data_IF_944796575295
#
_entry.id   IF_944796575295
#
_cell.length_a   1.000
_cell.length_b   1.000
_cell.length_c   1.000
_cell.angle_alpha   90.00
_cell.angle_beta   90.00
_cell.angle_gamma   90.00
#
_symmetry.space_group_name_H-M   'P 1'
#
loop_
_entity.id
_entity.type
_entity.pdbx_description
1 polymer ?
#
# COMPACT_ATOMS: atom_id res chain seq x y z
N UNK A 1 -41.44 7.08 14.89
CA UNK A 1 -40.00 6.54 14.55
C UNK A 1 -39.54 6.65 12.87
N UNK A 2 -39.76 7.86 12.65
CA UNK A 2 -39.38 8.34 10.62
C UNK A 2 -37.92 9.08 10.84
N UNK A 3 -37.18 8.85 10.95
CA UNK A 3 -35.97 9.50 10.81
C UNK A 3 -34.51 8.92 10.87
N UNK A 4 -34.57 7.69 10.23
CA UNK A 4 -33.16 6.61 9.97
C UNK A 4 -32.76 6.15 8.41
N UNK A 5 -33.65 6.56 7.32
CA UNK A 5 -33.41 6.27 6.05
C UNK A 5 -32.27 7.97 5.61
N UNK A 6 -32.46 9.05 6.27
CA UNK A 6 -31.74 9.99 5.47
C UNK A 6 -30.64 9.98 5.73
N UNK A 7 -30.35 9.67 7.37
CA UNK A 7 -28.85 9.68 7.87
C UNK A 7 -27.75 8.97 7.20
N UNK A 8 -28.23 7.11 6.31
CA UNK A 8 -27.50 6.53 5.69
C UNK A 8 -27.39 7.21 3.76
N UNK A 9 -28.38 7.64 3.87
CA UNK A 9 -27.77 8.47 2.48
C UNK A 9 -26.95 9.81 2.32
N UNK A 10 -27.37 10.16 3.21
CA UNK A 10 -25.86 11.26 3.14
C UNK A 10 -24.44 10.68 3.33
N UNK A 11 -24.23 9.47 4.68
CA UNK A 11 -23.08 8.96 4.52
C UNK A 11 -22.40 8.48 3.44
N UNK A 12 -23.20 8.22 2.71
CA UNK A 12 -23.36 7.57 1.53
C UNK A 12 -23.02 8.24 0.11
N UNK A 13 -23.16 9.51 0.08
CA UNK A 13 -23.11 10.65 -0.95
C UNK A 13 -21.85 11.47 -0.44
N UNK A 14 -21.46 11.34 0.32
CA UNK A 14 -19.82 12.26 1.02
C UNK A 14 -18.69 10.89 0.73
N UNK A 15 -18.77 9.76 1.03
CA UNK A 15 -17.58 8.15 0.90
C UNK A 15 -17.64 8.28 -0.66
N UNK A 16 -18.87 8.87 -1.48
CA UNK A 16 -18.94 8.90 -3.11
C UNK A 16 -18.15 9.80 -3.43
N UNK A 17 -18.38 10.56 -3.11
CA UNK A 17 -17.48 12.38 -3.81
C UNK A 17 -16.61 12.15 -3.13
N UNK A 18 -15.99 11.61 -2.07
CA UNK A 18 -14.69 11.45 -1.50
C UNK A 18 -13.52 10.31 -2.65
N UNK A 19 -14.39 9.95 -3.13
CA UNK A 19 -13.54 8.29 -4.18
C UNK A 19 -13.32 9.37 -5.48
N UNK A 20 -14.55 9.91 -5.76
CA UNK A 20 -14.37 10.20 -7.14
C UNK A 20 -13.44 11.38 -7.34
N UNK A 21 -13.12 12.22 -6.22
CA UNK A 21 -12.06 12.88 -5.96
C UNK A 21 -11.06 12.45 -5.95
N UNK A 22 -10.78 11.40 -5.27
CA UNK A 22 -9.26 10.78 -5.35
C UNK A 22 -8.82 10.36 -6.62
N UNK A 23 -10.05 10.03 -7.66
CA UNK A 23 -10.15 9.16 -8.77
C UNK A 23 -9.89 10.21 -9.95
N UNK A 24 -10.28 11.51 -10.04
CA UNK A 24 -10.29 12.19 -10.65
C UNK A 24 -8.78 12.77 -11.36
N UNK A 25 -7.72 12.94 -11.12
CA UNK A 25 -6.36 12.70 -11.55
C UNK A 25 -5.92 11.58 -12.04
N UNK A 26 -6.90 10.49 -11.72
CA UNK A 26 -6.46 9.61 -13.06
C UNK A 26 -7.44 9.25 -13.96
N UNK A 27 -8.67 9.81 -14.28
CA UNK A 27 -9.51 9.81 -14.95
C UNK A 27 -9.21 10.91 -15.80
N UNK A 28 -9.01 12.17 -15.42
CA UNK A 28 -8.49 13.26 -16.52
C UNK A 28 -7.50 12.58 -17.81
N UNK A 29 -6.50 11.40 -17.48
CA UNK A 29 -5.71 11.14 -18.53
C UNK A 29 -6.44 10.37 -19.85
N UNK A 30 -7.63 10.48 -20.30
CA UNK A 30 -7.24 9.62 -21.60
C UNK A 30 -8.66 10.26 -22.53
N UNK A 31 -8.45 11.20 -23.34
CA UNK A 31 -9.56 11.18 -24.57
C UNK A 31 -9.26 12.58 -25.11
N UNK A 32 -8.61 12.48 -26.39
CA UNK A 32 -8.50 13.35 -27.84
C UNK A 32 -7.51 13.03 -28.58
N UNK A 33 -7.82 12.56 -29.13
CA UNK A 33 -7.00 12.52 -31.23
C UNK A 33 -7.14 13.71 -32.08
N UNK A 34 -6.15 14.62 -32.05
CA UNK A 34 -6.02 15.15 -33.68
C UNK A 34 -6.47 16.29 -33.63
N UNK A 35 -5.82 17.67 -33.74
CA UNK A 35 -5.73 18.29 -34.84
C UNK A 35 -4.59 19.36 -35.19
N UNK A 36 -3.90 20.09 -36.19
CA UNK A 36 -3.38 21.33 -36.20
C UNK A 36 -2.35 21.46 -35.87
N UNK A 37 -1.21 21.93 -36.46
CA UNK A 37 -0.29 22.69 -36.35
C UNK A 37 0.19 24.01 -35.43
N UNK A 38 0.35 24.44 -34.34
CA UNK A 38 1.12 25.31 -34.01
C UNK A 38 2.26 25.28 -33.15
N UNK A 39 3.71 25.70 -33.20
CA UNK A 39 4.61 25.41 -32.34
C UNK A 39 4.35 25.70 -30.31
N UNK A 40 4.60 24.63 -29.96
CA UNK A 40 4.52 24.68 -28.67
C UNK A 40 5.92 23.96 -28.07
N UNK A 41 6.77 24.37 -27.64
CA UNK A 41 7.61 24.20 -26.68
C UNK A 41 7.53 22.88 -26.30
N UNK A 42 7.98 21.54 -26.73
CA UNK A 42 7.42 20.31 -25.81
C UNK A 42 8.76 20.12 -24.64
N UNK A 43 8.12 21.19 -23.42
CA UNK A 43 9.06 20.79 -22.76
C UNK A 43 7.87 19.98 -22.05
N UNK A 44 7.97 18.74 -21.54
CA UNK A 44 6.85 18.27 -20.54
C UNK A 44 6.72 19.57 -18.90
N UNK A 45 5.38 19.32 -18.65
CA UNK A 45 5.10 20.35 -17.54
C UNK A 45 5.58 19.76 -16.22
N UNK A 46 6.25 18.30 -16.06
CA UNK A 46 7.33 17.88 -15.33
C UNK A 46 8.57 17.79 -16.00
N UNK A 47 9.33 19.02 -16.82
CA UNK A 47 11.24 18.68 -16.95
C UNK A 47 11.71 18.17 -15.53
N UNK A 48 11.35 17.20 -15.69
CA UNK A 48 12.70 15.65 -14.96
C UNK A 48 14.40 16.12 -15.51
N UNK A 49 14.54 16.76 -16.83
CA UNK A 49 15.92 16.77 -17.35
C UNK A 49 16.81 18.46 -16.77
N UNK A 50 15.54 18.89 -15.64
CA UNK A 50 16.28 20.36 -14.93
C UNK A 50 16.44 20.21 -13.53
N UNK A 51 16.19 19.27 -13.30
CA UNK A 51 16.21 18.77 -11.79
C UNK A 51 17.47 18.71 -11.27
N UNK A 52 18.14 20.06 -11.30
CA UNK A 52 19.78 19.26 -10.79
C UNK A 52 20.37 18.77 -9.51
N UNK A 53 19.73 18.29 -8.58
CA UNK A 53 20.11 17.19 -7.77
C UNK A 53 18.80 15.66 -7.87
N UNK A 54 19.70 14.63 -7.89
CA UNK A 54 19.30 13.50 -8.06
C UNK A 54 18.28 12.82 -6.99
N UNK A 55 18.70 14.05 -5.92
CA UNK A 55 18.05 13.42 -4.51
C UNK A 55 16.33 14.26 -4.35
N UNK A 56 16.34 15.57 -5.31
CA UNK A 56 15.19 15.64 -5.19
C UNK A 56 13.96 15.10 -5.82
N UNK A 57 14.66 14.28 -7.19
CA UNK A 57 13.68 13.33 -8.14
C UNK A 57 13.15 12.76 -7.32
N UNK A 58 14.13 12.09 -6.44
CA UNK A 58 13.81 11.02 -6.09
C UNK A 58 12.51 11.24 -4.44
N UNK A 59 13.06 12.51 -3.73
CA UNK A 59 12.12 12.53 -2.90
C UNK A 59 10.73 13.37 -3.53
N UNK A 60 10.90 13.77 -4.43
CA UNK A 60 9.21 13.83 -5.16
C UNK A 60 8.36 13.18 -5.75
N UNK A 61 9.12 11.60 -6.13
CA UNK A 61 8.31 9.97 -5.96
C UNK A 61 7.91 9.52 -4.75
N UNK A 62 9.22 9.55 -3.73
CA UNK A 62 8.72 9.09 -3.09
C UNK A 62 7.73 9.46 -2.04
N UNK A 63 7.93 10.79 -1.45
CA UNK A 63 6.92 11.82 -0.69
C UNK A 63 5.17 11.06 -1.02
N UNK A 64 4.97 11.22 -2.02
CA UNK A 64 3.40 10.90 -2.33
C UNK A 64 3.24 9.46 -2.44
N UNK A 65 3.82 9.00 -2.06
CA UNK A 65 4.49 6.98 -2.38
C UNK A 65 4.00 7.04 -0.84
N UNK A 66 4.88 7.47 -0.07
CA UNK A 66 4.76 7.22 1.36
C UNK A 66 3.29 7.87 1.85
N UNK A 67 3.50 8.89 1.83
CA UNK A 67 2.03 9.46 1.70
C UNK A 67 0.61 8.85 1.52
N UNK A 68 0.66 8.41 0.36
CA UNK A 68 -0.59 7.13 -0.09
C UNK A 68 -0.31 6.13 0.75
N UNK A 69 0.23 4.89 0.89
CA UNK A 69 0.35 4.15 2.38
C UNK A 69 0.03 4.56 3.48
N UNK A 70 0.73 5.39 3.90
CA UNK A 70 0.15 5.93 5.35
C UNK A 70 -1.26 6.37 5.51
N UNK A 71 -2.12 7.14 4.54
CA UNK A 71 -3.27 7.07 4.36
C UNK A 71 -4.33 6.19 4.34
N UNK A 72 -3.69 4.95 3.47
CA UNK A 72 -4.38 3.96 3.20
C UNK A 72 -4.09 3.51 4.71
N UNK A 73 -2.88 2.94 5.44
CA UNK A 73 -3.07 2.50 6.74
C UNK A 73 -3.92 2.93 7.26
N UNK A 74 -4.18 4.37 7.76
CA UNK A 74 -5.40 4.90 8.53
C UNK A 74 -6.36 4.34 8.19
N UNK A 75 -7.16 4.25 7.37
CA UNK A 75 -8.24 3.96 6.78
C UNK A 75 -8.72 2.65 6.92
N UNK A 76 -7.53 1.88 6.69
CA UNK A 76 -7.77 0.62 6.94
C UNK A 76 -8.09 0.31 9.21
N UNK A 77 -6.96 0.54 9.72
CA UNK A 77 -7.27 1.15 10.76
C UNK A 77 -8.80 1.50 11.22
N UNK A 78 -9.27 2.54 10.95
CA UNK A 78 -10.58 3.16 11.11
C UNK A 78 -11.58 1.93 10.77
N UNK A 79 -11.42 1.29 9.37
CA UNK A 79 -12.21 0.19 9.19
C UNK A 79 -12.02 -1.38 10.40
N UNK A 80 -11.08 -1.35 10.95
CA UNK A 80 -10.77 -2.25 11.73
C UNK A 80 -11.42 -2.33 12.68
N UNK A 81 -11.72 -0.99 13.62
CA UNK A 81 -11.88 -0.35 14.98
C UNK A 81 -13.18 0.00 14.49
N UNK A 82 -13.86 -0.01 13.56
CA UNK A 82 -15.23 0.45 13.51
C UNK A 82 -16.07 -1.11 13.00
N UNK A 83 -15.27 -1.96 12.94
CA UNK A 83 -15.94 -3.65 12.25
C UNK A 83 -15.96 -4.20 14.03
N UNK A 84 -15.11 -3.61 14.69
CA UNK A 84 -14.67 -4.62 15.97
C UNK A 84 -15.75 -4.10 16.83
N UNK A 85 -16.21 -2.91 16.80
CA UNK A 85 -17.36 -2.25 17.83
C UNK A 85 -18.52 -2.64 17.44
N UNK A 86 -18.62 -3.82 16.28
CA UNK A 86 -19.92 -4.42 15.91
C UNK A 86 -20.38 -5.38 16.58
N UNK A 87 -21.75 -5.72 17.00
CA UNK A 87 -22.10 -6.90 18.31
C UNK A 87 -21.80 -8.16 17.63
N UNK A 88 -21.51 -8.85 18.91
CA UNK A 88 -21.12 -9.91 18.18
C UNK A 88 -22.14 -11.33 18.70
N UNK A 89 -21.80 -12.55 18.45
CA UNK A 89 -22.97 -13.29 18.56
C UNK A 89 -23.21 -13.50 19.80
N UNK A 90 -22.66 -13.28 20.54
CA UNK A 90 -22.96 -13.12 22.46
C UNK A 90 -24.20 -11.92 22.58
N UNK A 91 -23.84 -10.68 21.98
CA UNK A 91 -25.36 -9.65 22.10
C UNK A 91 -26.12 -9.83 20.97
N UNK A 92 -26.33 -11.11 20.07
CA UNK A 92 -27.15 -11.47 19.01
C UNK A 92 -27.84 -12.27 19.90
N UNK A 93 -27.80 -13.39 20.95
CA UNK A 93 -28.75 -14.33 21.48
C UNK A 93 -28.05 -15.94 20.64
N UNK A 94 -26.96 -15.80 19.78
CA UNK A 94 -26.28 -16.93 18.71
C UNK A 94 -24.72 -17.23 19.20
N UNK A 95 -24.88 -17.64 20.40
CA UNK A 95 -23.23 -18.21 20.80
C UNK A 95 -22.26 -18.73 20.01
N UNK A 96 -23.23 -19.90 19.45
CA UNK A 96 -22.64 -20.53 18.14
C UNK A 96 -21.73 -20.14 17.33
N UNK A 97 -22.00 -18.87 17.08
CA UNK A 97 -21.65 -18.14 16.11
C UNK A 97 -19.80 -17.72 16.03
N UNK A 98 -20.13 -16.69 17.27
CA UNK A 98 -18.69 -16.96 17.82
C UNK A 98 -17.63 -18.30 17.99
N UNK A 99 -18.54 -19.21 18.79
CA UNK A 99 -17.51 -20.66 19.04
C UNK A 99 -16.92 -20.82 17.44
N UNK A 100 -17.57 -21.10 16.12
CA UNK A 100 -17.25 -20.59 14.76
C UNK A 100 -16.14 -20.24 14.58
N UNK A 101 -16.68 -18.87 14.64
CA UNK A 101 -15.59 -18.00 14.06
C UNK A 101 -14.15 -18.14 14.89
N UNK A 102 -14.22 -18.18 16.29
CA UNK A 102 -12.94 -18.32 17.25
C UNK A 102 -12.33 -19.57 16.97
N UNK A 103 -12.81 -20.91 16.07
CA UNK A 103 -12.17 -22.20 15.53
C UNK A 103 -11.56 -21.86 14.28
N UNK A 104 -12.05 -21.14 13.35
CA UNK A 104 -11.88 -20.85 12.45
C UNK A 104 -10.58 -19.51 12.30
N UNK A 105 -10.66 -18.83 13.32
CA UNK A 105 -9.63 -17.86 13.74
C UNK A 105 -8.39 -18.48 14.41
N UNK A 106 -8.32 -19.30 15.18
CA UNK A 106 -7.24 -19.81 15.89
C UNK A 106 -6.61 -21.51 15.02
N UNK A 107 -7.49 -21.71 14.24
CA UNK A 107 -6.82 -22.49 12.90
C UNK A 107 -6.00 -22.00 11.81
N UNK A 108 -6.48 -20.70 11.49
CA UNK A 108 -5.35 -19.99 10.20
C UNK A 108 -4.75 -19.54 11.41
N UNK A 109 -4.19 -19.14 12.45
CA UNK A 109 -3.13 -18.43 13.23
C UNK A 109 -2.24 -19.42 13.43
N UNK A 110 -2.57 -20.96 13.41
CA UNK A 110 -1.77 -22.17 13.90
C UNK A 110 -1.12 -22.49 12.46
N UNK A 111 -2.02 -22.50 11.42
CA UNK A 111 -1.76 -22.84 10.23
C UNK A 111 -0.33 -21.84 9.76
N UNK A 112 -0.81 -20.52 9.56
CA UNK A 112 0.12 -19.26 9.28
C UNK A 112 1.65 -19.33 9.85
N UNK A 113 0.78 -19.98 11.17
CA UNK A 113 2.78 -20.17 12.76
C UNK A 113 3.91 -21.18 11.52
N UNK A 114 2.90 -22.05 11.19
CA UNK A 114 3.57 -22.86 10.87
C UNK A 114 4.44 -23.06 9.27
N UNK A 115 3.53 -22.08 8.39
CA UNK A 115 4.12 -21.77 7.34
C UNK A 115 5.00 -20.75 7.37
N UNK A 116 4.60 -19.71 8.48
CA UNK A 116 5.80 -18.08 8.41
C UNK A 116 7.26 -18.84 8.54
N UNK A 117 6.80 -20.04 9.17
CA UNK A 117 8.71 -20.85 10.05
C UNK A 117 9.39 -21.22 8.65
N UNK A 118 8.93 -21.87 7.98
CA UNK A 118 9.59 -22.21 7.15
C UNK A 118 9.72 -21.20 5.45
N UNK A 119 8.74 -20.20 5.54
CA UNK A 119 9.07 -19.29 4.71
C UNK A 119 10.02 -18.40 5.39
N UNK A 120 10.19 -18.06 6.88
CA UNK A 120 11.51 -17.21 6.95
C UNK A 120 12.68 -17.18 7.07
N UNK A 121 12.91 -19.13 7.02
CA UNK A 121 14.23 -19.69 6.75
C UNK A 121 14.67 -19.20 5.60
N UNK A 122 13.59 -19.75 4.35
CA UNK A 122 13.41 -19.55 2.71
C UNK A 122 14.32 -18.33 2.75
N UNK A 123 13.32 -17.22 3.54
CA UNK A 123 14.25 -15.62 3.27
C UNK A 123 15.30 -15.65 4.29
N UNK A 124 15.44 -16.17 4.57
CA UNK A 124 16.75 -15.79 5.46
C UNK A 124 18.11 -16.21 4.56
N UNK A 125 17.96 -17.73 3.63
CA UNK A 125 18.87 -18.10 3.41
C UNK A 125 19.52 -17.39 1.94
N UNK A 126 18.08 -17.06 1.47
CA UNK A 126 18.00 -15.79 0.30
C UNK A 126 18.96 -14.43 0.19
N UNK A 127 18.72 -14.10 2.08
CA UNK A 127 19.81 -12.53 2.54
C UNK A 127 21.18 -13.11 2.18
N UNK A 128 20.92 -13.89 3.07
CA UNK A 128 21.98 -14.08 2.43
C UNK A 128 23.31 -14.80 1.59
N UNK A 129 22.13 -15.18 0.35
CA UNK A 129 23.18 -15.67 -0.62
C UNK A 129 23.03 -13.99 -1.69
N UNK A 130 21.99 -13.35 -1.54
CA UNK A 130 22.02 -11.86 -1.62
C UNK A 130 23.38 -11.01 -0.89
N UNK A 131 23.81 -10.97 0.18
CA UNK A 131 24.88 -10.72 1.01
C UNK A 131 26.04 -10.93 -0.06
N UNK A 132 26.04 -12.62 0.02
CA UNK A 132 27.99 -12.85 -0.66
C UNK A 132 27.76 -12.51 -2.20
N UNK A 133 26.38 -12.94 -2.75
CA UNK A 133 26.54 -12.13 -4.35
C UNK A 133 26.66 -10.63 -4.49
N UNK A 134 26.41 -9.83 -4.03
CA UNK A 134 26.62 -8.44 -3.87
C UNK A 134 27.63 -7.88 -3.10
N UNK A 135 28.23 -8.49 -1.97
CA UNK A 135 29.68 -8.38 -1.22
C UNK A 135 30.83 -8.42 -2.54
N UNK A 136 30.81 -9.76 -3.46
CA UNK A 136 31.52 -10.37 -4.31
C UNK A 136 31.41 -9.53 -5.51
N UNK A 137 30.46 -9.33 -6.59
CA UNK A 137 30.31 -8.68 -7.28
C UNK A 137 29.56 -7.03 -7.07
N UNK A 138 30.17 -5.97 -6.61
CA UNK A 138 29.59 -4.77 -6.25
C UNK A 138 28.75 -4.40 -7.18
N UNK A 139 27.81 -3.70 -7.13
CA UNK A 139 26.58 -2.99 -7.67
C UNK A 139 27.38 -1.86 -8.19
N UNK A 140 28.18 -1.03 -7.56
CA UNK A 140 28.62 0.12 -7.86
C UNK A 140 30.28 0.25 -7.38
N UNK A 141 30.67 0.30 -8.62
CA UNK A 141 32.24 0.20 -8.41
C UNK A 141 32.91 1.17 -6.95
N UNK A 142 33.73 0.11 -6.24
CA UNK A 142 33.99 1.14 -5.04
C UNK A 142 33.58 1.23 -3.78
N UNK A 143 32.37 0.49 -3.57
CA UNK A 143 31.61 0.62 -2.64
C UNK A 143 30.95 -1.06 -1.86
N UNK A 144 31.86 -1.44 -0.55
CA UNK A 144 31.29 -2.85 -0.79
C UNK A 144 30.30 -2.87 0.47
N UNK A 145 29.61 -2.12 0.85
CA UNK A 145 28.28 -1.97 1.48
C UNK A 145 27.00 -2.58 0.41
N UNK A 146 27.13 -2.56 -0.97
CA UNK A 146 26.38 -3.12 -1.91
C UNK A 146 25.56 -4.28 -1.30
N UNK A 147 25.99 -4.97 -0.74
CA UNK A 147 25.83 -6.46 -0.27
C UNK A 147 24.88 -6.33 1.09
N UNK A 148 25.03 -5.24 2.22
CA UNK A 148 24.53 -5.41 3.09
C UNK A 148 22.74 -4.35 3.08
N UNK A 149 23.58 -3.70 1.97
CA UNK A 149 21.90 -2.74 1.87
C UNK A 149 21.15 -3.46 0.81
N UNK A 150 21.74 -4.16 0.25
CA UNK A 150 20.45 -5.31 -0.66
C UNK A 150 19.87 -6.46 0.21
N UNK A 151 20.70 -6.90 0.95
CA UNK A 151 20.09 -7.86 1.68
C UNK A 151 19.04 -7.17 2.84
N UNK A 152 19.22 -6.21 3.72
CA UNK A 152 18.55 -5.14 4.26
C UNK A 152 17.25 -4.56 3.77
N UNK A 153 17.36 -4.50 2.43
CA UNK A 153 16.25 -4.21 1.67
C UNK A 153 15.05 -5.43 1.36
N UNK A 154 15.82 -6.78 1.15
CA UNK A 154 15.31 -8.11 1.49
C UNK A 154 14.67 -8.39 2.17
N UNK A 155 15.06 -7.87 3.37
CA UNK A 155 14.27 -8.25 4.57
C UNK A 155 13.17 -7.41 5.26
N UNK A 156 13.31 -6.18 4.83
CA UNK A 156 12.90 -5.16 5.14
C UNK A 156 11.63 -5.17 4.56
N UNK A 157 11.70 -5.29 3.13
CA UNK A 157 10.54 -5.54 2.20
C UNK A 157 9.47 -6.85 2.30
#
# INVERSE_FOLDING_TARGET
DVGRPALRASNMAHTRLAVALAMAPVLARGTGSDDGVTSMDGTPILDFADVSDQYTAMLMCLVPLLLAGIISLVFVCFLTKTLMSKKTGVDIGVPKLDYLAAKVKSGSIAFLREEYKYLAVYVAVWAVVVLVLFTIVPIVEGKSDDGVRAAACMITG
#
